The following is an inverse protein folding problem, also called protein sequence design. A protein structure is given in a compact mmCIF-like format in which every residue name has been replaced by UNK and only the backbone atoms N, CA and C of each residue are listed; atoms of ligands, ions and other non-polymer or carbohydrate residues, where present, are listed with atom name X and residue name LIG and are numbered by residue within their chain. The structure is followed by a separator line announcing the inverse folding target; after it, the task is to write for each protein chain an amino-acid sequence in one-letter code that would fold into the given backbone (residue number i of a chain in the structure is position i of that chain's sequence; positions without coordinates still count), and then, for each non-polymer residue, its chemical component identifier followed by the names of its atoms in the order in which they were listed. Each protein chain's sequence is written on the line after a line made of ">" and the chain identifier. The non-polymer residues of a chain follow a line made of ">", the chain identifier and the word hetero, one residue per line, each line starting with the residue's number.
data_IF_177639437172
#
_entry.id   IF_177639437172
#
_cell.length_a   1.000
_cell.length_b   1.000
_cell.length_c   1.000
_cell.angle_alpha   90.00
_cell.angle_beta   90.00
_cell.angle_gamma   90.00
#
_symmetry.space_group_name_H-M   'P 1'
#
loop_
_entity.id
_entity.type
_entity.pdbx_description
1 polymer ?
#
# COMPACT_ATOMS: atom_id res chain seq x y z
N UNK A 1 22.84 -1.09 -4.75
CA UNK A 1 21.43 -1.41 -4.34
C UNK A 1 21.19 -1.34 -3.03
N UNK A 2 20.76 0.12 -3.06
CA UNK A 2 19.63 0.52 -1.48
C UNK A 2 18.99 0.02 -1.12
N UNK A 3 18.97 -0.60 0.05
CA UNK A 3 17.43 -1.27 0.49
C UNK A 3 16.36 -0.15 1.35
N UNK A 4 15.61 0.41 0.33
CA UNK A 4 15.04 1.36 0.74
C UNK A 4 13.41 1.00 1.55
N UNK A 5 13.24 1.31 2.66
CA UNK A 5 12.45 0.92 3.44
C UNK A 5 11.51 2.23 3.87
N UNK A 6 10.61 2.14 3.19
CA UNK A 6 9.32 2.51 3.32
C UNK A 6 8.47 2.93 4.94
N UNK A 7 8.09 3.41 5.29
CA UNK A 7 6.72 3.94 5.84
C UNK A 7 5.52 3.11 5.34
N UNK A 8 4.48 3.35 6.30
CA UNK A 8 2.91 2.68 5.67
C UNK A 8 2.33 3.54 4.73
N UNK A 9 2.47 4.94 5.15
CA UNK A 9 2.00 6.20 4.30
C UNK A 9 2.87 6.63 2.79
N UNK A 10 3.99 6.20 2.81
CA UNK A 10 5.10 6.47 1.77
C UNK A 10 4.99 4.81 0.95
N UNK A 11 4.39 4.14 1.60
CA UNK A 11 4.09 2.17 0.82
C UNK A 11 3.14 2.49 0.02
N UNK A 12 1.90 3.45 0.70
CA UNK A 12 0.42 3.06 0.31
C UNK A 12 0.61 3.96 -1.25
N UNK A 13 1.24 5.65 -0.67
CA UNK A 13 1.52 6.27 -2.12
C UNK A 13 1.89 6.12 -3.36
N UNK A 14 3.18 4.75 -2.86
CA UNK A 14 4.02 4.45 -3.99
C UNK A 14 2.87 3.65 -4.81
N UNK A 15 1.82 2.86 -4.28
CA UNK A 15 1.19 1.75 -5.17
C UNK A 15 -0.24 2.31 -4.98
N UNK A 16 -0.24 3.73 -5.21
CA UNK A 16 -1.68 4.44 -4.83
C UNK A 16 -2.95 3.66 -4.31
N UNK A 17 -2.46 3.16 -2.74
CA UNK A 17 -3.67 2.38 -2.26
C UNK A 17 -3.65 2.78 -0.77
N UNK A 18 -4.73 3.30 -0.07
CA UNK A 18 -5.28 3.36 1.10
C UNK A 18 -4.15 2.71 2.59
N UNK A 19 -3.73 3.23 2.85
CA UNK A 19 -2.76 3.11 4.35
C UNK A 19 -3.20 2.03 5.03
N UNK A 20 -4.66 1.97 5.22
CA UNK A 20 -5.71 1.15 5.69
C UNK A 20 -5.34 -0.44 5.18
N UNK A 21 -5.51 -0.22 3.92
CA UNK A 21 -4.85 -1.25 2.76
C UNK A 21 -3.55 -1.83 2.91
N UNK A 22 -2.75 -1.40 2.97
CA UNK A 22 -1.28 -1.62 3.82
C UNK A 22 -1.64 -2.65 4.82
N UNK A 23 -1.93 -1.74 5.95
CA UNK A 23 -2.54 -2.48 7.32
C UNK A 23 -3.02 -3.78 6.96
N UNK A 24 -4.24 -3.77 6.40
CA UNK A 24 -4.72 -5.23 6.05
C UNK A 24 -3.90 -5.88 6.02
N UNK A 25 -2.95 -5.79 4.67
CA UNK A 25 -1.90 -7.02 4.15
C UNK A 25 -1.18 -7.11 5.05
N UNK A 26 -0.45 -6.71 5.86
CA UNK A 26 0.41 -6.94 7.15
C UNK A 26 -0.36 -7.69 7.99
N UNK A 27 -1.41 -7.25 8.50
CA UNK A 27 -2.62 -8.20 9.20
C UNK A 27 -2.39 -9.56 8.86
N UNK A 28 -3.26 -9.88 7.60
CA UNK A 28 -3.41 -11.16 6.90
C UNK A 28 -2.09 -11.76 6.46
N UNK A 29 -0.80 -11.26 6.95
CA UNK A 29 0.57 -11.59 6.27
C UNK A 29 0.72 -11.90 5.04
N UNK A 30 -0.31 -11.26 4.05
CA UNK A 30 -0.20 -10.66 2.69
C UNK A 30 1.09 -10.42 2.48
N UNK A 31 1.62 -9.23 3.00
CA UNK A 31 2.85 -8.18 2.62
C UNK A 31 3.49 -8.33 3.97
N UNK A 32 4.79 -8.87 3.69
CA UNK A 32 6.39 -8.51 4.30
C UNK A 32 6.35 -7.62 4.94
N UNK A 33 6.57 -7.27 6.66
CA UNK A 33 7.09 -5.87 6.93
C UNK A 33 7.62 -6.29 8.35
N UNK A 34 8.47 -5.20 8.69
CA UNK A 34 9.50 -5.20 9.43
C UNK A 34 9.35 -3.95 10.72
N UNK A 35 9.40 -4.32 11.62
CA UNK A 35 9.56 -3.12 12.93
C UNK A 35 11.38 -2.38 13.19
N UNK A 36 10.51 -1.19 12.97
CA UNK A 36 12.53 -0.41 13.22
C UNK A 36 11.86 0.76 14.14
N UNK A 37 12.20 0.01 15.46
CA UNK A 37 12.01 0.80 16.67
C UNK A 37 10.29 0.73 17.26
N UNK A 38 9.70 1.92 17.31
CA UNK A 38 8.27 1.55 17.11
C UNK A 38 7.60 1.80 15.96
N UNK A 39 8.21 1.89 14.80
CA UNK A 39 7.52 2.04 13.19
C UNK A 39 7.16 0.60 12.55
N UNK A 40 6.24 0.73 11.83
CA UNK A 40 6.54 -0.58 10.61
C UNK A 40 7.04 0.35 9.83
N UNK A 41 7.87 -0.94 8.77
CA UNK A 41 9.00 -0.39 7.38
C UNK A 41 8.05 -1.56 6.81
N UNK A 42 8.29 -1.31 5.42
CA UNK A 42 8.04 -2.24 4.07
C UNK A 42 9.16 -1.94 2.82
N UNK A 43 9.99 -3.05 2.51
CA UNK A 43 11.04 -3.00 1.99
C UNK A 43 10.12 -2.78 0.29
N UNK A 44 10.47 -1.73 -0.55
CA UNK A 44 9.89 -1.10 -1.49
C UNK A 44 9.99 -2.57 -3.04
N UNK A 45 10.85 -3.57 -2.75
CA UNK A 45 10.86 -4.14 -3.79
C UNK A 45 9.51 -5.24 -3.34
N UNK A 46 8.91 -5.66 -2.43
CA UNK A 46 7.89 -6.06 -1.63
C UNK A 46 6.60 -5.53 -2.27
N UNK A 47 6.70 -4.33 -2.70
CA UNK A 47 5.17 -3.50 -3.04
C UNK A 47 5.18 -3.52 -4.88
N UNK A 48 6.32 -3.71 -5.32
CA UNK A 48 5.81 -4.51 -7.13
C UNK A 48 5.28 -5.15 -7.29
N UNK A 49 4.93 -6.15 -6.53
CA UNK A 49 3.94 -7.42 -6.86
C UNK A 49 2.47 -7.15 -6.69
N UNK A 50 2.20 -6.08 -5.86
CA UNK A 50 0.88 -5.49 -5.38
C UNK A 50 0.83 -4.27 -6.16
N UNK A 51 1.56 -3.36 -7.17
CA UNK A 51 1.17 -2.33 -7.43
C UNK A 51 0.27 -2.17 -8.82
N UNK A 52 0.22 -3.95 -9.68
CA UNK A 52 -0.59 -3.97 -10.73
C UNK A 52 -1.92 -5.10 -10.14
N UNK A 53 -2.30 -5.43 -9.07
CA UNK A 53 -3.21 -6.10 -8.45
C UNK A 53 -4.14 -5.38 -8.37
N UNK A 54 -4.73 -3.96 -8.48
CA UNK A 54 -6.09 -3.72 -8.02
C UNK A 54 -5.66 -2.01 -8.65
N UNK A 55 -6.14 -1.61 -9.79
CA UNK A 55 -7.18 -0.51 -10.24
C UNK A 55 -8.21 -0.04 -9.62
N UNK A 56 -7.91 -0.05 -8.45
CA UNK A 56 -9.14 -0.07 -7.36
C UNK A 56 -9.37 0.50 -6.55
N UNK A 57 -9.54 2.13 -7.08
CA UNK A 57 -9.93 3.12 -6.22
C UNK A 57 -11.28 3.76 -7.58
N UNK A 58 -12.59 3.28 -7.97
CA UNK A 58 -13.13 4.08 -8.09
C UNK A 58 -13.75 5.11 -7.06
N UNK A 59 -13.54 6.24 -6.76
CA UNK A 59 -14.22 7.19 -5.96
C UNK A 59 -15.91 7.09 -6.34
N UNK A 60 -16.60 6.90 -5.12
CA UNK A 60 -18.03 6.63 -4.89
C UNK A 60 -18.36 8.54 -5.36
N UNK A 61 -17.48 9.13 -5.52
CA UNK A 61 -17.67 10.50 -6.44
C UNK A 61 -18.42 10.28 -7.81
N UNK A 62 -18.44 9.28 -8.15
CA UNK A 62 -17.84 8.91 -9.79
C UNK A 62 -19.50 8.16 -10.19
N UNK A 63 -20.47 7.83 -9.54
CA UNK A 63 -21.77 7.70 -9.20
C UNK A 63 -23.10 8.10 -9.89
N UNK A 64 -22.60 9.59 -10.04
CA UNK A 64 -23.26 10.44 -9.98
C UNK A 64 -23.30 11.42 -11.09
N UNK A 65 -23.17 10.99 -12.36
CA UNK A 65 -23.12 11.38 -13.86
C UNK A 65 -24.11 10.46 -15.07
N UNK A 66 -25.05 10.44 -14.81
CA UNK A 66 -26.03 10.19 -16.11
C UNK A 66 -26.89 11.54 -16.15
N UNK A 67 -26.21 11.78 -17.35
CA UNK A 67 -27.43 13.00 -17.81
C UNK A 67 -28.63 12.61 -18.09
#
# INVERSE_FOLDING_TARGET
>A
MDKQFLKIENAAKLIDVSPWTIRKWIKERNLPSYRFGGGVRIRESYLSAYATVMPGKKSIAEIQNIP
#
